data_IF_756041510306
#
_entry.id   IF_756041510306
#
_cell.length_a   1.000
_cell.length_b   1.000
_cell.length_c   1.000
_cell.angle_alpha   90.00
_cell.angle_beta   90.00
_cell.angle_gamma   90.00
#
_symmetry.space_group_name_H-M   'P 1'
#
loop_
_entity.id
_entity.type
_entity.pdbx_description
1 polymer ?
#
# COMPACT_ATOMS: atom_id res chain seq x y z
N UNK A 1 4.46 -4.01 -9.39
CA UNK A 1 5.15 -4.54 -8.78
C UNK A 1 5.49 -2.69 -7.96
N UNK A 2 5.26 -2.31 -6.73
CA UNK A 2 5.00 -0.46 -7.07
C UNK A 2 6.90 -0.19 -6.71
N UNK A 3 7.52 -0.92 -7.37
CA UNK A 3 9.11 -0.69 -8.29
C UNK A 3 8.62 -0.21 -9.74
N UNK A 4 7.73 -0.40 -10.26
CA UNK A 4 7.35 0.06 -11.36
C UNK A 4 6.67 1.78 -11.07
N UNK A 5 6.53 2.21 -10.27
CA UNK A 5 6.32 3.15 -9.89
C UNK A 5 7.24 4.23 -9.80
N UNK A 6 8.41 3.75 -10.06
CA UNK A 6 9.81 5.21 -9.70
C UNK A 6 10.87 4.67 -11.41
N UNK A 7 10.19 5.75 -12.09
CA UNK A 7 11.64 5.80 -13.24
C UNK A 7 11.23 5.37 -14.29
N UNK A 8 10.09 4.26 -14.54
CA UNK A 8 10.40 3.73 -15.98
C UNK A 8 9.59 4.91 -16.98
N UNK A 9 9.99 5.03 -17.49
CA UNK A 9 10.01 6.39 -18.67
C UNK A 9 9.72 5.60 -20.34
N UNK A 10 9.13 4.15 -20.19
CA UNK A 10 9.00 3.58 -21.50
C UNK A 10 7.55 4.46 -22.22
N UNK A 11 7.62 4.47 -23.33
CA UNK A 11 6.49 5.17 -24.22
C UNK A 11 6.15 4.22 -24.85
N UNK A 12 6.59 2.29 -25.01
CA UNK A 12 5.84 1.27 -25.81
C UNK A 12 5.26 0.73 -24.87
N UNK A 13 4.88 0.81 -23.80
CA UNK A 13 4.14 -0.08 -22.83
C UNK A 13 2.77 -0.63 -23.37
N UNK A 14 2.53 -1.82 -23.71
CA UNK A 14 1.34 -2.34 -24.26
C UNK A 14 0.34 -2.70 -23.60
N UNK A 15 0.79 -3.30 -22.30
CA UNK A 15 -0.50 -3.33 -21.20
C UNK A 15 -0.09 -3.14 -20.17
N UNK A 16 -0.81 -2.63 -19.05
CA UNK A 16 -0.62 -2.24 -17.43
C UNK A 16 -1.67 -3.61 -17.02
N UNK A 17 -1.42 -4.92 -16.18
CA UNK A 17 -2.21 -5.30 -15.06
C UNK A 17 -2.44 -5.25 -13.78
N UNK A 18 -3.23 -4.60 -13.10
CA UNK A 18 -3.22 -4.31 -11.87
C UNK A 18 -3.46 -6.16 -10.84
N UNK A 19 -3.04 -6.48 -10.75
CA UNK A 19 -3.23 -7.95 -9.91
C UNK A 19 -4.10 -8.17 -8.61
N UNK A 20 -3.62 -7.07 -7.70
CA UNK A 20 -4.10 -6.11 -6.35
C UNK A 20 -4.79 -5.33 -6.42
N UNK A 21 -5.90 -4.96 -6.10
CA UNK A 21 -6.74 -3.81 -6.31
C UNK A 21 -5.74 -2.39 -5.61
N UNK A 22 -5.04 -1.12 -6.38
CA UNK A 22 -4.41 -0.07 -6.23
C UNK A 22 -5.14 0.76 -4.77
N UNK A 23 -4.51 1.02 -4.09
CA UNK A 23 -5.19 2.13 -2.54
C UNK A 23 -5.69 2.92 -2.86
N UNK A 24 -5.66 3.27 -4.16
CA UNK A 24 -6.77 4.42 -4.77
C UNK A 24 -6.83 4.39 -6.08
N UNK A 25 -7.59 5.82 -6.57
CA UNK A 25 -7.77 6.06 -8.37
C UNK A 25 -6.52 6.46 -8.29
N UNK A 26 -5.95 7.50 -7.85
CA UNK A 26 -4.63 8.54 -7.93
C UNK A 26 -3.66 7.05 -8.20
N UNK A 27 -3.63 6.38 -7.54
CA UNK A 27 -2.54 5.40 -7.96
C UNK A 27 -2.42 4.24 -8.85
N UNK A 28 -3.94 4.00 -9.45
CA UNK A 28 -4.77 3.12 -10.22
C UNK A 28 -4.07 3.81 -12.07
N UNK A 29 -4.27 5.70 -12.04
CA UNK A 29 -4.38 6.14 -12.69
C UNK A 29 -3.14 6.77 -13.50
N UNK A 30 -2.26 7.23 -11.98
CA UNK A 30 -0.80 7.27 -12.61
C UNK A 30 -0.31 5.46 -13.32
N UNK A 31 -0.64 4.83 -12.29
CA UNK A 31 0.27 3.13 -13.28
C UNK A 31 -0.86 2.99 -14.29
N UNK A 32 -1.95 2.90 -14.49
CA UNK A 32 -2.50 2.95 -16.08
C UNK A 32 -2.56 3.76 -16.68
N UNK A 33 -1.73 4.73 -16.73
CA UNK A 33 -1.36 5.92 -17.72
C UNK A 33 -0.04 5.28 -18.11
N UNK A 34 0.65 4.70 -18.15
CA UNK A 34 2.00 4.21 -18.49
C UNK A 34 1.81 3.50 -19.68
N UNK A 35 0.54 3.13 -19.75
CA UNK A 35 0.30 2.46 -21.10
C UNK A 35 0.09 3.61 -22.24
N UNK A 36 0.81 3.18 -23.80
CA UNK A 36 0.55 4.03 -24.96
C UNK A 36 0.77 5.14 -24.91
N UNK A 37 1.79 5.43 -23.77
CA UNK A 37 2.53 6.77 -24.40
C UNK A 37 3.01 6.99 -25.67
N UNK A 38 3.11 6.10 -26.37
CA UNK A 38 3.86 7.04 -27.63
C UNK A 38 2.14 7.26 -29.00
N UNK A 39 1.06 6.51 -27.98
CA UNK A 39 -0.61 6.96 -28.64
C UNK A 39 -0.41 5.69 -29.20
N UNK A 40 -0.37 4.74 -29.40
CA UNK A 40 -0.10 3.03 -29.97
C UNK A 40 -1.36 2.87 -29.07
N UNK A 41 -1.77 2.01 -29.56
CA UNK A 41 -3.24 0.78 -29.16
C UNK A 41 -2.38 0.16 -27.54
N UNK A 42 -3.08 0.20 -26.34
CA UNK A 42 -2.56 -0.15 -24.99
C UNK A 42 -3.51 -0.50 -24.25
N UNK A 43 -3.31 -1.60 -23.67
CA UNK A 43 -4.38 -2.26 -22.43
C UNK A 43 -3.86 -2.11 -21.11
N UNK A 44 -5.15 -1.38 -20.29
CA UNK A 44 -5.41 -1.88 -18.58
C UNK A 44 -6.13 -2.56 -18.42
N UNK A 45 -5.63 -3.62 -17.83
CA UNK A 45 -6.92 -4.39 -16.91
C UNK A 45 -6.78 -4.26 -15.39
N UNK A 46 -7.51 -4.58 -14.48
CA UNK A 46 -7.92 -4.65 -13.95
C UNK A 46 -8.58 -6.13 -12.82
N UNK A 47 -7.50 -7.24 -12.47
CA UNK A 47 -8.06 -8.36 -11.97
C UNK A 47 -9.35 -8.10 -10.31
N UNK A 48 -9.96 -7.71 -10.45
CA UNK A 48 -10.58 -7.44 -8.80
C UNK A 48 -10.96 -8.51 -8.54
N UNK A 49 -10.40 -8.47 -6.89
CA UNK A 49 -11.23 -9.44 -6.24
C UNK A 49 -11.26 -8.35 -4.78
N UNK A 50 -12.93 -8.16 -4.16
CA UNK A 50 -13.15 -7.95 -3.09
C UNK A 50 -12.06 -8.59 -1.80
N UNK A 51 -11.61 -9.12 -1.90
CA UNK A 51 -10.69 -9.70 -0.46
C UNK A 51 -9.59 -9.16 -0.63
N UNK A 52 -8.90 -8.24 -1.86
CA UNK A 52 -7.41 -7.78 -1.87
C UNK A 52 -7.51 -6.67 -0.85
N UNK A 53 -9.06 -5.60 -0.70
CA UNK A 53 -9.32 -4.74 -0.20
C UNK A 53 -8.43 -4.74 1.31
N UNK A 54 -8.59 -5.99 1.91
CA UNK A 54 -7.52 -6.26 3.05
C UNK A 54 -6.48 -6.14 3.26
N UNK A 55 -5.27 -6.09 1.99
CA UNK A 55 -4.26 -5.43 1.87
C UNK A 55 -4.26 -4.30 1.72
N UNK A 56 -4.76 -3.52 1.41
CA UNK A 56 -5.19 -1.89 1.47
C UNK A 56 -5.28 -1.89 2.65
N UNK A 57 -6.16 -2.20 3.49
CA UNK A 57 -6.68 -1.52 4.59
C UNK A 57 -5.57 -1.95 5.71
N UNK A 58 -4.69 -3.07 5.87
CA UNK A 58 -3.57 -3.52 6.40
C UNK A 58 -2.36 -2.51 6.35
N UNK A 59 -2.47 -1.96 4.98
CA UNK A 59 -1.49 -0.67 4.54
C UNK A 59 -2.04 0.79 4.81
N UNK A 60 -3.40 1.14 5.29
CA UNK A 60 -4.09 2.21 5.88
C UNK A 60 -3.73 2.08 7.17
N UNK A 61 -3.50 0.90 7.86
CA UNK A 61 -3.64 0.89 9.63
C UNK A 61 -2.42 0.96 9.59
N UNK A 62 -1.33 0.58 9.25
CA UNK A 62 -0.01 0.47 9.21
C UNK A 62 0.81 1.87 8.78
N UNK A 63 -0.06 2.63 8.17
CA UNK A 63 0.32 4.10 7.66
C UNK A 63 -0.37 5.45 9.03
N UNK A 64 -1.46 4.66 9.54
CA UNK A 64 -2.37 5.60 10.43
C UNK A 64 -2.54 4.73 12.00
N UNK A 65 -1.51 4.94 12.66
CA UNK A 65 -1.14 4.52 13.99
C UNK A 65 -2.34 5.61 14.67
N UNK A 66 -2.82 4.95 15.50
CA UNK A 66 -3.86 5.73 16.22
C UNK A 66 -3.23 6.51 17.72
N UNK A 67 -3.75 7.41 18.60
CA UNK A 67 -3.14 7.91 19.43
C UNK A 67 -2.19 7.29 20.81
N UNK A 68 -3.58 6.26 20.86
CA UNK A 68 -2.79 5.32 21.75
C UNK A 68 -1.65 4.64 21.28
N UNK A 69 -1.76 4.24 19.69
CA UNK A 69 -0.20 3.29 19.67
C UNK A 69 1.02 4.30 20.23
N UNK A 70 1.12 5.85 19.44
CA UNK A 70 1.65 6.78 19.53
C UNK A 70 2.61 6.86 20.89
N UNK A 71 1.21 6.67 22.35
CA UNK A 71 1.59 6.89 23.63
C UNK A 71 2.34 5.85 23.90
N UNK A 72 1.98 4.30 23.86
CA UNK A 72 2.64 3.54 23.89
C UNK A 72 3.82 3.66 23.44
N UNK A 73 4.23 3.80 22.32
CA UNK A 73 5.80 3.26 21.41
C UNK A 73 6.43 4.61 22.43
N UNK A 74 5.42 6.00 22.98
CA UNK A 74 6.88 6.88 23.44
C UNK A 74 6.90 6.76 25.09
N UNK A 75 5.44 5.48 25.46
CA UNK A 75 6.11 4.99 27.16
C UNK A 75 7.17 3.86 27.13
N UNK A 76 7.21 3.12 26.30
CA UNK A 76 8.21 2.37 26.03
C UNK A 76 9.73 2.86 26.01
N UNK A 77 9.69 4.30 25.20
CA UNK A 77 11.49 5.09 24.95
C UNK A 77 11.05 5.37 26.47
N UNK A 78 10.52 5.91 27.39
CA UNK A 78 10.25 6.81 28.80
C UNK A 78 11.14 5.54 29.91
N UNK A 79 10.57 3.93 29.42
CA UNK A 79 10.82 3.04 30.03
C UNK A 79 12.09 2.37 29.74
N UNK A 80 12.83 2.63 28.18
CA UNK A 80 13.87 1.65 28.18
C UNK A 80 15.43 2.87 27.84
N UNK A 81 15.09 4.41 28.05
CA UNK A 81 15.53 4.98 27.91
C UNK A 81 17.22 4.73 28.99
N UNK A 82 18.32 4.89 28.54
CA UNK A 82 19.64 5.39 29.77
C UNK A 82 19.89 6.30 30.30
N UNK A 83 20.99 6.83 30.67
CA UNK A 83 21.04 8.16 31.62
C UNK A 83 21.32 8.82 30.77
N UNK A 84 21.78 8.99 29.37
CA UNK A 84 21.65 10.00 28.25
C UNK A 84 20.38 10.28 27.82
N UNK A 85 19.31 9.41 27.79
CA UNK A 85 17.84 9.56 27.38
C UNK A 85 17.62 8.98 26.05
N UNK A 86 19.12 7.89 25.99
CA UNK A 86 18.74 7.16 24.38
C UNK A 86 18.39 5.71 24.70
N UNK A 87 17.90 5.44 23.64
CA UNK A 87 17.18 3.73 23.32
C UNK A 87 17.80 3.09 21.81
N UNK A 88 18.79 2.04 22.21
CA UNK A 88 19.25 1.27 21.57
C UNK A 88 18.18 -0.03 20.94
N UNK A 89 17.16 0.14 20.25
CA UNK A 89 16.73 -0.56 19.94
C UNK A 89 16.40 -0.94 18.57
N UNK A 90 15.58 -1.86 17.96
CA UNK A 90 15.61 -2.39 16.44
C UNK A 90 13.29 -1.73 16.65
N UNK A 91 13.27 -1.61 15.37
CA UNK A 91 11.68 -1.42 15.29
C UNK A 91 11.10 -2.88 15.44
N UNK A 92 11.47 -4.23 15.68
CA UNK A 92 11.01 -5.22 16.26
C UNK A 92 10.95 -5.37 17.27
N UNK A 93 12.32 -5.22 18.31
CA UNK A 93 12.42 -5.36 19.44
C UNK A 93 10.90 -3.92 19.99
N UNK A 94 10.58 -3.10 19.25
CA UNK A 94 9.55 -2.41 19.51
C UNK A 94 8.03 -2.79 19.62
N UNK A 95 8.38 -3.25 18.55
CA UNK A 95 7.11 -4.29 18.09
C UNK A 95 6.65 -4.89 19.35
N UNK A 96 7.29 -6.15 19.27
CA UNK A 96 7.24 -7.16 20.24
C UNK A 96 7.17 -6.50 21.83
N UNK A 97 7.64 -5.81 22.32
CA UNK A 97 7.78 -5.12 23.83
C UNK A 97 6.15 -4.59 23.87
N UNK A 98 5.61 -3.79 22.83
CA UNK A 98 4.24 -3.14 22.85
C UNK A 98 3.42 -3.73 22.50
N UNK A 99 3.56 -4.81 21.72
CA UNK A 99 2.64 -6.40 21.48
C UNK A 99 2.04 -6.23 20.15
N UNK A 100 2.26 -4.96 19.36
CA UNK A 100 2.11 -4.69 17.92
C UNK A 100 1.72 -5.39 16.67
N UNK A 101 0.45 -5.49 16.32
CA UNK A 101 0.51 -6.18 15.15
C UNK A 101 1.15 -5.91 13.87
N UNK A 102 0.87 -4.96 13.35
CA UNK A 102 1.46 -3.97 12.30
C UNK A 102 2.74 -3.42 12.86
N UNK A 103 4.32 -3.70 12.21
CA UNK A 103 5.27 -3.13 12.29
C UNK A 103 5.50 -2.17 11.51
N UNK A 104 4.58 -1.46 10.39
CA UNK A 104 4.48 -0.61 10.03
C UNK A 104 4.28 0.71 10.70
N UNK A 105 2.98 0.36 11.66
CA UNK A 105 2.19 1.39 12.51
C UNK A 105 3.45 2.02 13.30
N UNK A 106 4.55 1.06 14.32
CA UNK A 106 5.79 1.45 15.00
C UNK A 106 6.49 2.77 13.76
N UNK A 107 6.62 2.03 12.63
CA UNK A 107 7.56 3.89 12.30
C UNK A 107 6.73 4.69 11.73
N UNK A 108 5.50 4.65 11.42
CA UNK A 108 4.42 5.56 11.73
C UNK A 108 4.42 6.53 13.12
N UNK A 109 4.28 6.06 14.10
CA UNK A 109 4.38 6.57 15.02
C UNK A 109 5.49 7.32 15.55
N UNK A 110 6.50 6.45 15.34
CA UNK A 110 7.93 7.25 15.66
C UNK A 110 8.40 8.43 14.40
N UNK A 111 7.67 8.78 13.45
CA UNK A 111 7.56 10.15 12.22
C UNK A 111 6.38 10.65 12.97
N UNK A 112 5.43 10.53 13.92
CA UNK A 112 4.89 11.64 14.25
C UNK A 112 5.16 11.73 16.01
N UNK A 113 5.90 11.14 16.59
CA UNK A 113 6.82 11.57 17.93
C UNK A 113 7.85 12.62 17.21
N UNK A 114 8.48 12.07 16.17
CA UNK A 114 9.84 13.39 15.52
C UNK A 114 8.98 14.78 15.37
N UNK A 115 7.95 15.01 14.07
CA UNK A 115 7.58 15.81 14.29
C UNK A 115 6.93 16.97 14.91
N UNK A 116 6.79 16.24 16.01
CA UNK A 116 6.05 16.71 17.29
C UNK A 116 7.13 17.45 17.93
N UNK A 117 8.56 16.71 17.64
CA UNK A 117 9.78 16.54 18.54
C UNK A 117 10.07 16.35 20.35
N UNK A 118 9.36 15.30 20.47
CA UNK A 118 9.13 14.42 21.40
C UNK A 118 10.86 13.47 21.08
N UNK A 119 10.87 12.98 20.09
CA UNK A 119 12.17 12.12 20.17
C UNK A 119 13.11 12.79 18.70
N UNK A 120 14.02 12.21 18.64
CA UNK A 120 14.71 12.25 17.64
C UNK A 120 15.77 10.99 17.42
N UNK A 121 15.94 10.96 16.34
CA UNK A 121 16.65 9.56 15.66
C UNK A 121 17.93 9.53 14.92
N UNK A 122 19.15 8.99 14.95
CA UNK A 122 20.26 9.11 15.13
C UNK A 122 20.86 7.90 14.50
N UNK A 123 22.04 7.98 13.80
CA UNK A 123 22.80 6.75 13.22
C UNK A 123 23.62 6.03 14.36
N UNK A 124 23.60 4.99 14.60
CA UNK A 124 24.27 4.11 15.33
C UNK A 124 25.42 4.31 14.29
N UNK A 125 27.16 4.09 14.49
CA UNK A 125 28.37 3.53 14.04
C UNK A 125 28.00 2.55 14.41
N UNK A 126 28.51 1.67 12.87
CA UNK A 126 28.63 -0.27 12.19
C UNK A 126 27.46 -0.85 12.67
N UNK A 127 26.32 -0.06 12.76
CA UNK A 127 24.90 -0.91 13.22
C UNK A 127 23.56 -0.24 11.89
N UNK A 128 22.98 -1.25 11.33
CA UNK A 128 21.88 -0.43 10.66
C UNK A 128 20.53 -0.60 11.68
N UNK A 129 20.52 -0.59 13.08
CA UNK A 129 19.68 -0.20 14.15
C UNK A 129 19.83 1.19 14.02
N UNK A 130 18.96 2.51 14.20
CA UNK A 130 18.78 3.64 14.62
C UNK A 130 18.41 4.12 15.87
N UNK A 131 19.68 4.74 17.11
CA UNK A 131 19.19 4.89 18.13
C UNK A 131 17.90 6.32 18.15
N UNK A 132 17.42 5.93 19.18
CA UNK A 132 16.31 7.32 19.40
C UNK A 132 16.69 7.98 20.78
N UNK A 133 16.39 8.79 20.56
CA UNK A 133 16.78 10.12 22.06
C UNK A 133 16.11 10.71 22.29
N UNK A 134 15.13 10.78 23.88
CA UNK A 134 14.32 11.61 24.08
C UNK A 134 14.24 13.22 24.62
N UNK A 135 13.47 13.99 23.28
CA UNK A 135 14.13 15.64 23.83
C UNK A 135 13.16 16.04 25.23
N UNK A 136 12.10 15.38 25.74
CA UNK A 136 11.20 15.85 26.48
C UNK A 136 10.89 14.66 27.49
N UNK A 137 12.37 14.47 28.29
CA UNK A 137 11.96 12.98 29.20
C UNK A 137 11.15 13.25 30.61
N UNK A 138 11.09 14.61 30.86
CA UNK A 138 10.04 14.59 32.04
C UNK A 138 8.57 15.14 31.42
N UNK A 139 8.53 14.97 30.12
CA UNK A 139 6.90 15.04 29.88
C UNK A 139 6.29 13.69 29.93
N UNK A 140 5.62 13.45 30.89
CA UNK A 140 4.73 12.40 30.80
C UNK A 140 3.54 11.92 29.66
N UNK A 141 3.86 10.71 29.52
CA UNK A 141 2.71 9.96 28.22
C UNK A 141 1.70 10.49 27.99
N UNK A 142 0.66 10.78 29.40
CA UNK A 142 -0.20 11.08 29.31
C UNK A 142 -0.79 12.64 29.19
N UNK A 143 0.32 13.30 28.94
CA UNK A 143 0.29 14.90 28.40
C UNK A 143 1.37 15.29 27.69
N UNK A 144 1.47 14.23 26.34
CA UNK A 144 1.87 13.84 25.40
C UNK A 144 1.11 14.75 24.72
N UNK A 145 1.10 15.94 23.87
CA UNK A 145 0.30 16.22 22.91
C UNK A 145 0.19 15.83 21.28
N UNK A 146 -0.81 14.92 20.95
CA UNK A 146 -1.16 14.50 19.88
C UNK A 146 -2.44 15.50 19.75
N UNK A 147 -1.85 15.79 17.92
CA UNK A 147 -3.72 16.08 17.37
C UNK A 147 -4.18 14.90 16.95
N UNK A 148 -5.12 14.37 17.62
CA UNK A 148 -5.82 13.08 17.17
C UNK A 148 -6.46 13.18 16.31
N UNK A 149 -7.26 14.51 16.18
CA UNK A 149 -8.15 14.58 15.05
C UNK A 149 -7.63 14.87 13.19
N UNK A 150 -6.49 14.89 13.72
CA UNK A 150 -5.64 14.89 12.74
C UNK A 150 -5.27 13.75 12.04
N UNK A 151 -5.01 12.94 12.99
CA UNK A 151 -4.70 11.57 12.65
C UNK A 151 -6.20 10.82 11.90
N UNK A 152 -7.28 10.69 13.07
CA UNK A 152 -8.12 10.32 12.24
C UNK A 152 -8.85 10.95 10.85
N UNK A 153 -8.70 12.22 10.76
CA UNK A 153 -9.21 12.71 9.67
C UNK A 153 -8.12 12.40 8.42
N UNK A 154 -6.90 11.83 8.73
CA UNK A 154 -5.79 11.73 7.62
C UNK A 154 -6.45 10.25 7.50
N UNK A 155 -6.85 9.18 8.50
CA UNK A 155 -7.24 7.83 8.38
C UNK A 155 -8.32 7.49 7.58
N UNK A 156 -9.52 8.33 7.31
CA UNK A 156 -10.87 8.20 7.07
C UNK A 156 -10.53 8.78 5.46
N UNK A 157 -9.77 9.88 4.80
CA UNK A 157 -9.25 10.21 3.95
C UNK A 157 -8.74 8.85 3.31
N UNK A 158 -7.73 8.35 4.04
CA UNK A 158 -7.05 7.43 2.79
C UNK A 158 -7.55 6.03 2.89
N UNK A 159 -9.08 5.74 3.69
CA UNK A 159 -10.12 4.65 3.77
C UNK A 159 -11.14 5.21 2.86
N UNK A 160 -11.58 6.92 2.45
CA UNK A 160 -12.34 7.09 1.72
C UNK A 160 -11.71 6.97 -0.05
N UNK A 161 -10.65 6.76 -0.06
CA UNK A 161 -9.57 6.81 -1.39
C UNK A 161 -9.51 5.44 -1.61
N UNK A 162 -9.89 4.39 -1.28
CA UNK A 162 -9.66 2.92 -1.32
C UNK A 162 -11.41 2.52 -1.22
N UNK A 163 -12.15 3.03 -0.70
CA UNK A 163 -13.55 3.10 -0.98
C UNK A 163 -13.85 3.65 -2.38
N UNK A 164 -13.38 4.76 -2.74
CA UNK A 164 -13.48 5.29 -4.21
C UNK A 164 -12.94 4.37 -5.40
N UNK A 165 -11.66 3.43 -5.07
CA UNK A 165 -11.55 2.85 -5.80
C UNK A 165 -12.21 1.72 -6.17
N UNK A 166 -12.52 1.11 -5.05
CA UNK A 166 -13.70 -0.31 -5.16
C UNK A 166 -15.17 0.52 -6.01
N UNK A 167 -15.31 1.57 -5.73
CA UNK A 167 -16.75 2.20 -5.77
C UNK A 167 -16.19 2.26 -7.65
N UNK A 168 -15.09 2.29 -8.62
CA UNK A 168 -14.55 2.39 -9.34
C UNK A 168 -14.76 1.00 -10.44
N UNK A 169 -14.49 -0.29 -9.41
CA UNK A 169 -14.74 -1.59 -10.04
C UNK A 169 -16.05 -2.00 -9.92
N UNK A 170 -16.81 -1.46 -9.47
CA UNK A 170 -18.13 -2.01 -9.64
C UNK A 170 -19.15 -1.04 -10.31
N UNK A 171 -18.31 0.13 -11.09
CA UNK A 171 -19.30 1.47 -11.64
C UNK A 171 -19.56 0.32 -12.56
N UNK A 172 -21.16 1.14 -13.25
CA UNK A 172 -21.42 0.81 -14.52
C UNK A 172 -22.07 1.88 -15.81
N UNK A 173 -20.83 2.67 -15.21
CA UNK A 173 -20.70 3.91 -16.20
C UNK A 173 -19.05 3.64 -16.82
N UNK A 174 -19.27 4.39 -17.66
CA UNK A 174 -17.84 4.04 -18.60
C UNK A 174 -16.63 4.29 -17.47
N UNK A 175 -15.33 3.82 -17.62
CA UNK A 175 -14.47 4.10 -16.56
C UNK A 175 -13.64 5.31 -17.55
N UNK A 176 -13.23 5.11 -17.66
CA UNK A 176 -12.54 6.84 -18.42
C UNK A 176 -13.52 8.10 -17.95
N UNK A 177 -14.69 7.98 -17.90
CA UNK A 177 -15.55 8.80 -17.68
C UNK A 177 -15.80 9.24 -16.27
N UNK A 178 -16.01 8.09 -15.21
CA UNK A 178 -16.07 7.86 -13.93
C UNK A 178 -14.31 8.41 -13.55
N UNK A 179 -13.15 8.33 -13.66
CA UNK A 179 -11.96 8.49 -13.39
C UNK A 179 -11.88 10.15 -13.63
N UNK A 180 -12.68 10.73 -14.99
CA UNK A 180 -12.02 12.12 -15.12
C UNK A 180 -13.12 12.90 -14.67
N UNK A 181 -14.33 12.55 -13.68
CA UNK A 181 -15.56 13.34 -12.78
C UNK A 181 -14.61 13.06 -11.52
N UNK A 182 -14.24 11.92 -11.24
CA UNK A 182 -13.64 11.76 -10.03
C UNK A 182 -12.67 12.72 -10.09
N UNK A 183 -11.42 13.67 -10.76
CA UNK A 183 -10.71 14.45 -10.78
C UNK A 183 -11.25 15.65 -11.05
N UNK A 184 -12.32 15.65 -11.47
CA UNK A 184 -13.18 17.09 -11.30
C UNK A 184 -13.96 17.53 -11.97
N UNK A 185 -13.47 16.95 -13.91
CA UNK A 185 -14.16 17.14 -15.06
C UNK A 185 -15.76 16.88 -15.42
N UNK A 186 -16.20 18.01 -15.61
CA UNK A 186 -17.62 18.05 -15.62
C UNK A 186 -17.96 17.62 -17.14
N UNK A 187 -18.82 16.49 -17.05
CA UNK A 187 -19.73 16.29 -18.69
C UNK A 187 -18.12 15.25 -18.78
N UNK A 188 -17.38 14.67 -18.39
CA UNK A 188 -16.75 14.00 -19.19
C UNK A 188 -17.33 13.02 -19.94
N UNK A 189 -16.37 12.68 -21.46
CA UNK A 189 -17.02 12.13 -22.61
C UNK A 189 -16.78 10.50 -22.07
N UNK A 190 -17.63 9.91 -23.00
CA UNK A 190 -17.78 8.58 -22.93
C UNK A 190 -16.37 8.08 -24.01
N UNK A 191 -15.90 6.54 -23.49
CA UNK A 191 -14.60 6.26 -24.08
C UNK A 191 -14.73 5.69 -25.31
N UNK A 192 -15.73 4.92 -24.74
CA UNK A 192 -16.21 4.18 -26.45
C UNK A 192 -14.86 2.83 -26.37
N UNK A 193 -14.09 2.99 -25.44
CA UNK A 193 -13.20 1.68 -25.46
C UNK A 193 -13.24 0.88 -23.92
N UNK A 194 -13.73 1.33 -23.58
CA UNK A 194 -13.30 0.35 -22.08
C UNK A 194 -14.74 -0.91 -21.72
N UNK A 195 -14.65 -1.78 -21.13
CA UNK A 195 -15.18 -3.01 -20.90
C UNK A 195 -16.81 -2.68 -20.79
N UNK A 196 -17.08 -1.64 -20.11
CA UNK A 196 -18.79 -0.83 -19.99
C UNK A 196 -19.04 -0.54 -21.63
N UNK A 197 -18.38 0.57 -22.39
CA UNK A 197 -18.96 0.80 -23.47
C UNK A 197 -18.63 -0.45 -24.55
N UNK A 198 -18.10 -1.47 -24.22
CA UNK A 198 -18.05 -2.24 -25.32
C UNK A 198 -18.79 -3.58 -25.07
N UNK A 199 -19.60 -2.96 -23.89
CA UNK A 199 -20.74 -4.44 -23.23
C UNK A 199 -19.77 -5.67 -23.02
N UNK A 200 -19.00 -5.19 -22.55
CA UNK A 200 -17.91 -6.90 -22.21
C UNK A 200 -18.23 -6.82 -20.44
N UNK A 201 -19.88 -6.33 -20.53
CA UNK A 201 -19.89 -6.96 -18.86
C UNK A 201 -19.84 -8.66 -18.69
N UNK A 202 -20.23 -8.94 -19.95
CA UNK A 202 -19.95 -11.17 -19.32
C UNK A 202 -18.88 -11.48 -20.45
N UNK A 203 -17.45 -11.13 -20.73
CA UNK A 203 -16.89 -12.15 -21.63
C UNK A 203 -17.11 -13.59 -21.29
N UNK A 204 -17.97 -14.28 -21.87
CA UNK A 204 -17.87 -15.29 -22.34
C UNK A 204 -16.80 -15.83 -22.20
N UNK A 205 -16.34 -16.92 -20.68
CA UNK A 205 -15.14 -17.10 -20.26
C UNK A 205 -15.02 -18.31 -21.61
N UNK A 206 -14.37 -17.73 -22.65
CA UNK A 206 -13.55 -19.05 -23.75
C UNK A 206 -12.65 -19.97 -23.10
N UNK A 207 -12.74 -21.53 -23.88
CA UNK A 207 -11.48 -21.88 -22.84
C UNK A 207 -10.39 -21.70 -23.44
N UNK A 208 -9.28 -21.58 -22.84
CA UNK A 208 -7.83 -20.94 -23.40
C UNK A 208 -7.54 -22.09 -24.59
N UNK A 209 -6.84 -21.22 -25.35
CA UNK A 209 -6.13 -22.02 -26.51
C UNK A 209 -5.33 -23.00 -26.39
N UNK A 210 -4.54 -23.73 -27.04
CA UNK A 210 -3.30 -25.08 -26.15
C UNK A 210 -2.22 -24.27 -25.82
N UNK A 211 -1.91 -23.14 -26.78
CA UNK A 211 -0.77 -22.15 -26.42
C UNK A 211 -0.91 -21.39 -25.10
N UNK A 212 -1.94 -20.89 -25.00
CA UNK A 212 -2.51 -19.84 -23.97
C UNK A 212 -2.46 -20.71 -22.49
N UNK A 213 -3.18 -22.20 -22.78
CA UNK A 213 -2.69 -23.33 -21.87
C UNK A 213 -1.52 -23.34 -20.90
N UNK A 214 -0.67 -23.68 -22.27
CA UNK A 214 0.80 -23.82 -21.91
C UNK A 214 1.24 -22.18 -21.48
N UNK A 215 0.99 -21.20 -21.42
CA UNK A 215 1.67 -20.21 -20.50
C UNK A 215 1.22 -19.97 -19.68
N UNK A 216 0.25 -20.03 -19.11
CA UNK A 216 -0.57 -20.51 -18.28
C UNK A 216 -0.16 -21.39 -16.93
N UNK A 217 0.20 -22.59 -17.42
CA UNK A 217 0.82 -23.40 -16.66
C UNK A 217 2.53 -23.32 -16.42
N UNK A 218 2.65 -23.16 -17.19
CA UNK A 218 4.05 -22.81 -17.35
C UNK A 218 4.46 -21.50 -15.90
N UNK A 219 3.64 -20.38 -16.01
CA UNK A 219 3.01 -19.35 -15.02
C UNK A 219 2.77 -20.21 -13.48
N UNK A 220 1.93 -20.54 -13.52
CA UNK A 220 1.25 -21.33 -12.18
C UNK A 220 2.16 -22.63 -11.64
N UNK A 221 3.15 -23.37 -12.58
CA UNK A 221 4.25 -23.75 -12.24
C UNK A 221 5.70 -23.21 -12.06
N UNK A 222 5.71 -21.98 -12.32
CA UNK A 222 6.94 -20.99 -11.19
C UNK A 222 6.55 -20.70 -10.00
N UNK A 223 5.18 -20.11 -10.04
CA UNK A 223 4.56 -19.73 -8.60
C UNK A 223 4.51 -20.70 -7.55
N UNK A 224 3.73 -22.01 -8.20
CA UNK A 224 4.15 -23.32 -7.22
C UNK A 224 5.38 -23.54 -6.64
N UNK A 225 6.49 -23.47 -7.05
CA UNK A 225 7.53 -23.68 -7.30
C UNK A 225 8.32 -22.50 -6.28
N UNK A 226 7.80 -21.40 -6.20
CA UNK A 226 8.41 -20.44 -5.32
C UNK A 226 7.15 -19.94 -4.52
N UNK A 227 6.55 -20.94 -4.28
CA UNK A 227 5.48 -21.35 -3.17
C UNK A 227 5.37 -22.45 -2.61
N UNK A 228 4.95 -22.12 -1.27
CA UNK A 228 4.97 -23.53 -0.02
C UNK A 228 3.72 -23.77 0.84
N UNK A 229 2.98 -24.83 0.56
CA UNK A 229 1.56 -24.59 1.25
C UNK A 229 1.92 -24.98 2.69
N UNK A 230 1.07 -23.98 3.54
CA UNK A 230 0.93 -23.72 4.68
C UNK A 230 -0.12 -24.09 5.54
N UNK A 231 -0.52 -24.35 6.57
CA UNK A 231 -2.17 -24.11 6.99
C UNK A 231 -2.91 -23.75 7.21
N UNK A 232 -2.65 -22.32 6.12
CA UNK A 232 -3.59 -21.32 6.24
C UNK A 232 -3.48 -20.72 4.97
N UNK A 233 -2.75 -21.41 4.16
CA UNK A 233 -3.05 -20.87 2.19
C UNK A 233 -1.54 -21.53 1.61
N UNK A 234 -1.41 -20.81 0.55
CA UNK A 234 0.02 -20.69 -0.14
C UNK A 234 0.99 -19.56 0.50
N UNK A 235 1.97 -19.40 0.72
CA UNK A 235 3.13 -18.95 1.06
C UNK A 235 4.21 -18.74 0.33
N UNK A 236 4.83 -17.47 -0.49
CA UNK A 236 6.20 -17.33 -1.39
C UNK A 236 7.55 -17.46 -0.13
N UNK A 237 8.49 -18.94 -0.99
CA UNK A 237 9.19 -19.05 -0.36
C UNK A 237 10.67 -17.88 -0.48
N UNK A 238 10.43 -17.00 -1.58
CA UNK A 238 11.02 -15.57 -2.29
C UNK A 238 9.99 -14.12 -1.68
N UNK A 239 10.48 -13.36 -1.53
CA UNK A 239 10.16 -12.09 -1.58
C UNK A 239 9.68 -11.32 -2.72
N UNK A 240 8.62 -11.13 -2.66
CA UNK A 240 8.06 -10.45 -4.47
C UNK A 240 9.09 -9.69 -4.77
N UNK A 241 10.23 -9.20 -4.75
CA UNK A 241 11.35 -8.76 -5.11
C UNK A 241 12.21 -9.73 -6.45
N UNK A 242 11.78 -11.12 -6.38
CA UNK A 242 12.53 -11.89 -7.61
C UNK A 242 12.05 -13.01 -8.04
N UNK A 243 10.44 -12.31 -8.82
CA UNK A 243 9.65 -13.00 -9.93
C UNK A 243 10.11 -11.73 -10.93
N UNK A 244 11.27 -11.67 -11.98
CA UNK A 244 11.52 -11.61 -13.11
C UNK A 244 10.95 -12.98 -13.85
#
# INVERSE_FOLDING_TARGET
TNAFGMGIDRSDVRFVVHFEIPGSVEAYYQEAGRAGRDGEAAFCELLFNYADTRTQEFFIDGVNPGASMIRDVYQFFLNDADENYEVHRTLDDIKESIGAKNGMAIGAALGTLMRGQWIERFDIPGSRAKGTRLLRPEVLTRDLTIDEAALEEKERRDREKLEKMVQLCYANTCRQQWILEYFGEENAPICGSCDVCRGEESSERRAPTDEEGLIVRKFLSGVARMSRRTATGWEGIFGRGRII
#
